data_IF_529054218974
#
_entry.id   IF_529054218974
#
_cell.length_a   1.000
_cell.length_b   1.000
_cell.length_c   1.000
_cell.angle_alpha   90.00
_cell.angle_beta   90.00
_cell.angle_gamma   90.00
#
_symmetry.space_group_name_H-M   'P 1'
#
loop_
_entity.id
_entity.type
_entity.pdbx_description
1 polymer ?
#
# COMPACT_ATOMS: atom_id res chain seq x y z
N UNK A 1 2.04 -12.46 23.40
CA UNK A 1 2.16 -11.31 22.25
C UNK A 1 2.97 -11.06 21.87
N UNK A 2 4.12 -11.63 22.54
CA UNK A 2 5.54 -11.30 21.41
C UNK A 2 5.92 -12.40 20.31
N UNK A 3 5.79 -13.64 20.40
CA UNK A 3 5.60 -14.22 18.76
C UNK A 3 4.71 -13.75 18.08
N UNK A 4 3.26 -13.24 18.25
CA UNK A 4 2.90 -12.60 17.56
C UNK A 4 3.45 -11.46 16.35
N UNK A 5 3.58 -10.87 16.90
CA UNK A 5 4.02 -9.44 16.76
C UNK A 5 5.45 -9.65 15.57
N UNK A 6 6.31 -11.06 16.21
CA UNK A 6 7.59 -11.69 15.34
C UNK A 6 6.95 -12.24 14.35
N UNK A 7 5.88 -12.86 13.97
CA UNK A 7 5.34 -13.39 13.31
C UNK A 7 4.55 -12.35 12.09
N UNK A 8 3.79 -10.99 12.54
CA UNK A 8 3.45 -10.08 11.85
C UNK A 8 4.97 -9.55 11.00
N UNK A 9 6.41 -9.25 11.44
CA UNK A 9 6.99 -8.49 11.15
C UNK A 9 8.00 -9.73 10.60
N UNK A 10 7.26 -10.90 10.10
CA UNK A 10 8.03 -12.10 8.89
C UNK A 10 8.24 -11.17 7.71
N UNK A 11 9.26 -11.07 6.35
CA UNK A 11 8.99 -10.74 5.07
C UNK A 11 7.71 -10.99 4.33
N UNK A 12 7.25 -11.97 4.04
CA UNK A 12 6.26 -12.27 3.26
C UNK A 12 4.35 -11.01 4.12
N UNK A 13 4.98 -10.89 5.76
CA UNK A 13 3.56 -10.13 6.13
C UNK A 13 3.69 -8.96 5.82
N UNK A 14 4.95 -8.26 6.15
CA UNK A 14 4.94 -6.82 5.83
C UNK A 14 5.15 -6.65 4.61
N UNK A 15 5.44 -7.68 3.78
CA UNK A 15 5.67 -6.87 2.15
C UNK A 15 4.10 -7.13 1.65
N UNK A 16 2.61 -8.40 2.23
CA UNK A 16 1.35 -7.96 1.90
C UNK A 16 0.63 -6.84 2.53
N UNK A 17 1.11 -6.03 3.94
CA UNK A 17 0.44 -5.06 4.61
C UNK A 17 1.17 -3.74 3.61
N UNK A 18 2.48 -3.72 3.22
CA UNK A 18 3.03 -2.72 2.37
C UNK A 18 2.37 -2.40 1.35
N UNK A 19 1.91 -3.46 0.37
CA UNK A 19 1.69 -3.47 -0.95
C UNK A 19 -0.06 -3.48 -0.84
N UNK A 20 -0.57 -3.74 0.19
CA UNK A 20 -1.75 -3.38 0.34
C UNK A 20 -2.09 -2.10 0.76
N UNK A 21 -1.86 -1.46 1.56
CA UNK A 21 -1.36 0.02 2.13
C UNK A 21 -1.02 0.88 0.51
N UNK A 22 -0.07 0.59 -0.08
CA UNK A 22 0.49 1.06 -1.29
C UNK A 22 -0.88 0.87 -2.45
N UNK A 23 -1.09 -0.26 -3.04
CA UNK A 23 -2.24 -0.13 -3.69
C UNK A 23 -3.10 0.94 -3.10
N UNK A 24 -4.05 0.72 -1.84
CA UNK A 24 -5.37 1.33 -1.48
C UNK A 24 -4.57 3.07 -1.91
N UNK A 25 -3.47 3.26 -1.71
CA UNK A 25 -3.27 4.87 -2.09
C UNK A 25 -3.78 4.98 -3.49
N UNK A 26 -2.93 4.11 -4.15
CA UNK A 26 -2.51 4.01 -5.77
C UNK A 26 -4.51 4.27 -6.38
N UNK A 27 -4.94 3.21 -5.98
CA UNK A 27 -6.82 3.52 -6.15
C UNK A 27 -7.36 4.25 -5.79
N UNK A 28 -7.25 4.94 -4.70
CA UNK A 28 -7.61 6.17 -4.23
C UNK A 28 -7.10 7.65 -4.70
N UNK A 29 -6.45 7.63 -5.24
CA UNK A 29 -5.60 8.28 -6.01
C UNK A 29 -6.11 8.93 -7.12
N UNK A 30 -5.80 7.48 -7.97
CA UNK A 30 -6.70 7.62 -9.52
C UNK A 30 -8.20 7.49 -9.22
N UNK A 31 -9.15 7.34 -7.98
CA UNK A 31 -10.54 7.22 -8.08
C UNK A 31 -10.61 9.18 -8.06
N UNK A 32 -9.63 9.68 -7.25
CA UNK A 32 -10.16 11.19 -7.02
C UNK A 32 -9.57 12.03 -8.29
N UNK A 33 -8.16 11.61 -8.82
CA UNK A 33 -7.74 11.91 -9.98
C UNK A 33 -7.60 11.48 -11.12
N UNK A 34 -8.81 11.26 -11.80
CA UNK A 34 -8.37 9.93 -13.16
C UNK A 34 -7.60 10.83 -14.20
N UNK A 35 -7.44 9.99 -14.72
CA UNK A 35 -7.02 10.29 -16.55
C UNK A 35 -5.74 11.25 -16.44
N UNK A 36 -4.71 11.22 -15.39
CA UNK A 36 -3.33 12.28 -15.43
C UNK A 36 -2.68 11.44 -15.95
N UNK A 37 -2.42 11.80 -17.42
CA UNK A 37 -1.63 11.47 -18.39
C UNK A 37 -0.10 12.00 -17.90
N UNK A 38 -0.28 13.54 -17.46
CA UNK A 38 1.24 14.28 -17.84
C UNK A 38 0.74 15.35 -16.48
N UNK A 39 1.69 15.93 -15.64
CA UNK A 39 1.50 16.58 -14.31
C UNK A 39 1.03 18.09 -15.39
N UNK A 40 -0.35 18.90 -15.00
CA UNK A 40 -0.66 19.65 -15.21
C UNK A 40 -0.01 21.51 -15.26
N UNK A 41 1.41 21.47 -14.53
CA UNK A 41 2.29 22.32 -14.89
C UNK A 41 3.90 22.16 -15.22
#
# INVERSE_FOLDING_TARGET
>A
MKDFLTYLSTAPVITAIWLGITAGILIEFNRFFPDLLFHPL
#
